data_IF_385998671404
#
_entry.id   IF_385998671404
#
_cell.length_a   1.000
_cell.length_b   1.000
_cell.length_c   1.000
_cell.angle_alpha   90.00
_cell.angle_beta   90.00
_cell.angle_gamma   90.00
#
_symmetry.space_group_name_H-M   'P 1'
#
loop_
_entity.id
_entity.type
_entity.pdbx_description
1 polymer ?
#
# COMPACT_ATOMS: atom_id res chain seq x y z
N UNK A 1 -12.31 3.83 -27.98
CA UNK A 1 -12.85 4.70 -27.17
C UNK A 1 -12.21 5.99 -27.22
N UNK A 2 -12.65 7.33 -27.27
CA UNK A 2 -11.83 7.94 -26.92
C UNK A 2 -12.02 8.59 -25.30
N UNK A 3 -10.88 9.41 -24.40
CA UNK A 3 -10.92 9.17 -22.73
C UNK A 3 -12.59 10.44 -22.90
N UNK A 4 -12.92 11.49 -23.37
CA UNK A 4 -14.05 12.04 -23.36
C UNK A 4 -15.59 10.85 -23.53
N UNK A 5 -15.48 10.43 -24.17
CA UNK A 5 -16.34 9.33 -24.34
C UNK A 5 -16.54 8.26 -22.89
N UNK A 6 -15.44 7.70 -22.64
CA UNK A 6 -14.94 6.83 -21.75
C UNK A 6 -15.74 7.50 -20.38
N UNK A 7 -14.92 9.08 -20.04
CA UNK A 7 -15.26 9.99 -18.80
C UNK A 7 -16.87 10.46 -18.96
N UNK A 8 -18.25 10.48 -20.03
CA UNK A 8 -18.97 10.67 -19.78
C UNK A 8 -19.75 9.59 -19.23
N UNK A 9 -19.42 8.54 -20.02
CA UNK A 9 -20.21 6.84 -20.09
C UNK A 9 -20.32 6.85 -18.16
N UNK A 10 -18.69 7.04 -17.60
CA UNK A 10 -18.55 6.76 -16.38
C UNK A 10 -18.90 7.47 -15.06
N UNK A 11 -19.11 9.09 -15.68
CA UNK A 11 -20.15 9.98 -15.44
C UNK A 11 -21.54 9.99 -14.83
N UNK A 12 -21.71 9.21 -16.25
CA UNK A 12 -23.77 8.85 -15.96
C UNK A 12 -23.60 7.74 -15.00
N UNK A 13 -22.84 6.38 -15.20
CA UNK A 13 -23.00 5.64 -14.07
C UNK A 13 -22.76 5.89 -12.91
N UNK A 14 -21.83 7.18 -12.62
CA UNK A 14 -21.76 7.32 -11.25
C UNK A 14 -22.85 8.55 -11.04
N UNK A 15 -23.32 8.89 -11.62
CA UNK A 15 -24.77 10.00 -11.20
C UNK A 15 -25.83 9.12 -11.10
N UNK A 16 -25.74 7.47 -11.90
CA UNK A 16 -27.22 6.54 -11.57
C UNK A 16 -26.80 6.43 -10.42
N UNK A 17 -25.82 5.64 -9.60
CA UNK A 17 -25.63 4.73 -8.92
C UNK A 17 -25.16 5.16 -7.58
N UNK A 18 -23.68 6.60 -7.90
CA UNK A 18 -23.51 6.88 -6.64
C UNK A 18 -23.66 8.94 -6.86
N UNK A 19 -25.03 9.14 -6.27
CA UNK A 19 -25.43 10.90 -6.69
C UNK A 19 -24.38 11.60 -6.21
N UNK A 20 -24.41 11.35 -4.65
CA UNK A 20 -23.41 11.96 -3.59
C UNK A 20 -21.63 11.97 -4.08
N UNK A 21 -20.98 10.99 -4.37
CA UNK A 21 -19.57 10.77 -5.28
C UNK A 21 -19.75 11.51 -6.67
N UNK A 22 -20.69 11.34 -7.66
CA UNK A 22 -20.76 12.04 -8.68
C UNK A 22 -20.67 13.83 -8.67
N UNK A 23 -21.67 13.90 -7.45
CA UNK A 23 -21.87 15.48 -7.37
C UNK A 23 -20.43 16.57 -6.29
N UNK A 24 -19.37 15.69 -6.02
CA UNK A 24 -18.39 15.98 -5.12
C UNK A 24 -16.77 16.09 -6.18
N UNK A 25 -17.59 15.56 -7.86
CA UNK A 25 -16.30 15.92 -8.92
C UNK A 25 -16.71 17.26 -9.16
N UNK A 26 -15.37 17.76 -9.37
CA UNK A 26 -15.47 19.76 -9.26
C UNK A 26 -15.80 19.57 -11.03
N UNK A 27 -15.82 20.59 -11.34
CA UNK A 27 -15.74 20.90 -12.64
C UNK A 27 -14.68 21.37 -13.41
N UNK A 28 -13.90 21.35 -14.31
CA UNK A 28 -12.70 21.65 -14.98
C UNK A 28 -12.21 22.97 -14.65
N UNK A 29 -11.29 23.33 -14.19
CA UNK A 29 -10.88 24.87 -14.46
C UNK A 29 -10.40 25.42 -16.06
N UNK A 30 -9.49 26.44 -15.68
CA UNK A 30 -10.01 27.32 -17.25
C UNK A 30 -8.73 26.83 -17.76
N UNK A 31 -8.61 26.83 -19.43
CA UNK A 31 -7.52 26.35 -20.24
C UNK A 31 -6.02 26.50 -19.47
N UNK A 32 -6.04 28.33 -19.80
CA UNK A 32 -4.85 28.62 -18.51
C UNK A 32 -4.11 28.08 -17.55
N UNK A 33 -5.60 27.97 -16.55
CA UNK A 33 -4.54 27.21 -15.36
C UNK A 33 -4.10 25.59 -15.59
N UNK A 34 -4.82 25.25 -16.69
CA UNK A 34 -4.26 23.59 -17.15
C UNK A 34 -2.92 24.14 -17.60
N UNK A 35 -2.77 24.79 -19.07
CA UNK A 35 -1.19 25.15 -19.10
C UNK A 35 -0.27 25.40 -18.22
N UNK A 36 -0.73 25.91 -17.06
CA UNK A 36 0.23 26.53 -16.00
C UNK A 36 0.68 25.24 -15.53
N UNK A 37 -0.46 24.49 -15.00
CA UNK A 37 0.11 23.31 -14.10
C UNK A 37 1.17 22.36 -15.18
N UNK A 38 0.21 21.85 -16.48
CA UNK A 38 1.58 21.58 -17.72
C UNK A 38 2.54 22.28 -17.41
N UNK A 39 3.11 23.29 -17.32
CA UNK A 39 4.37 23.88 -17.46
C UNK A 39 5.12 24.15 -16.53
N UNK A 40 4.52 23.70 -15.07
CA UNK A 40 5.25 23.41 -14.03
C UNK A 40 5.96 22.38 -13.54
N UNK A 41 5.19 21.50 -14.06
CA UNK A 41 5.56 19.67 -13.80
C UNK A 41 6.66 19.27 -15.20
N UNK A 42 5.37 18.55 -16.19
CA UNK A 42 6.07 18.25 -17.28
C UNK A 42 5.05 18.07 -18.46
N UNK A 43 5.53 18.16 -19.82
CA UNK A 43 4.42 18.13 -20.90
C UNK A 43 3.67 16.55 -20.78
N UNK A 44 2.51 17.40 -21.02
CA UNK A 44 1.64 15.87 -20.78
C UNK A 44 0.98 15.61 -22.12
N UNK A 45 0.82 14.30 -22.44
CA UNK A 45 -0.15 13.12 -23.48
C UNK A 45 -1.45 14.05 -23.59
N UNK A 46 -1.47 13.85 -24.84
CA UNK A 46 -3.40 14.28 -25.16
C UNK A 46 -4.29 13.95 -23.80
N UNK A 47 -4.45 12.90 -23.51
CA UNK A 47 -5.08 12.22 -22.81
C UNK A 47 -5.34 12.66 -21.43
N UNK A 48 -4.22 13.65 -21.02
CA UNK A 48 -3.97 14.06 -19.15
C UNK A 48 -4.59 15.22 -19.97
N UNK A 49 -4.36 16.22 -20.80
CA UNK A 49 -4.88 17.64 -20.55
C UNK A 49 -6.58 16.83 -21.38
N UNK A 50 -6.88 16.65 -21.83
CA UNK A 50 -8.21 15.80 -22.01
C UNK A 50 -9.26 15.69 -20.59
N UNK A 51 -7.98 14.82 -20.03
CA UNK A 51 -8.63 14.45 -18.85
C UNK A 51 -8.84 15.65 -17.44
N UNK A 52 -7.81 16.57 -17.27
CA UNK A 52 -8.30 18.01 -16.60
C UNK A 52 -9.13 19.15 -17.74
N UNK A 53 -9.31 18.89 -18.30
CA UNK A 53 -10.69 19.13 -19.49
C UNK A 53 -12.06 19.00 -19.04
N UNK A 54 -12.13 17.77 -18.07
CA UNK A 54 -13.70 17.29 -18.20
C UNK A 54 -13.64 17.48 -16.41
N UNK A 55 -12.36 17.25 -15.41
CA UNK A 55 -12.73 17.90 -14.33
C UNK A 55 -11.37 18.67 -13.53
N UNK A 56 -11.69 18.75 -12.28
CA UNK A 56 -10.41 19.61 -11.54
C UNK A 56 -10.78 18.78 -10.29
N UNK A 57 -10.70 17.43 -9.83
CA UNK A 57 -10.66 16.56 -9.33
C UNK A 57 -11.83 16.16 -8.30
N UNK A 58 -11.64 15.05 -7.26
CA UNK A 58 -12.64 15.06 -6.21
C UNK A 58 -12.08 14.91 -4.79
N UNK A 59 -12.58 15.64 -4.16
CA UNK A 59 -12.09 15.32 -2.51
C UNK A 59 -13.26 14.38 -1.79
N UNK A 60 -12.24 13.50 -0.90
CA UNK A 60 -12.60 12.59 -0.26
C UNK A 60 -13.94 12.92 1.17
N UNK A 61 -13.96 14.45 0.90
CA UNK A 61 -15.30 14.76 2.17
C UNK A 61 -15.32 16.50 1.11
N UNK A 62 -16.69 16.48 1.79
CA UNK A 62 -16.76 18.24 1.39
C UNK A 62 -16.40 18.88 2.97
N UNK A 63 -16.87 20.02 2.08
CA UNK A 63 -16.50 21.08 2.65
C UNK A 63 -17.22 20.95 4.08
N UNK A 64 -18.27 20.54 4.61
CA UNK A 64 -19.05 20.37 5.65
C UNK A 64 -18.15 18.67 6.59
N UNK A 65 -17.00 18.50 5.77
CA UNK A 65 -16.47 17.37 6.88
C UNK A 65 -17.15 16.18 6.49
N UNK A 66 -18.32 16.06 4.98
CA UNK A 66 -18.92 14.66 5.30
C UNK A 66 -18.08 14.06 4.22
N UNK A 67 -18.04 13.03 4.21
CA UNK A 67 -17.51 11.93 3.53
C UNK A 67 -18.34 11.35 2.16
N UNK A 68 -17.66 11.83 0.83
CA UNK A 68 -18.55 11.88 -0.01
C UNK A 68 -17.84 10.40 -1.47
N UNK A 69 -17.18 9.56 -0.71
CA UNK A 69 -17.47 8.58 -1.69
C UNK A 69 -15.08 8.66 -2.15
N UNK A 70 -15.38 8.05 -2.99
CA UNK A 70 -14.28 7.79 -3.83
C UNK A 70 -14.94 7.32 -5.62
N UNK A 71 -14.60 8.12 -6.22
CA UNK A 71 -14.82 7.95 -7.58
C UNK A 71 -14.11 7.09 -8.44
N UNK A 72 -12.53 6.71 -7.66
CA UNK A 72 -11.56 5.53 -8.69
C UNK A 72 -11.69 4.74 -6.93
N UNK A 73 -10.79 3.10 -7.11
CA UNK A 73 -10.71 2.77 -6.62
C UNK A 73 -9.72 2.58 -5.47
N UNK A 74 -10.12 2.98 -4.40
CA UNK A 74 -9.34 3.13 -3.12
C UNK A 74 -8.22 4.33 -3.52
N UNK A 75 -8.36 5.55 -4.47
CA UNK A 75 -7.73 6.45 -4.82
C UNK A 75 -8.71 8.31 -5.05
N UNK A 76 -8.39 9.09 -4.78
CA UNK A 76 -9.02 10.63 -4.58
C UNK A 76 -8.34 11.16 -5.98
N UNK A 77 -9.36 11.53 -6.88
CA UNK A 77 -8.84 11.94 -8.12
C UNK A 77 -8.08 14.13 -7.69
N UNK A 78 -6.83 13.87 -7.99
CA UNK A 78 -5.98 15.32 -7.87
C UNK A 78 -6.70 16.22 -8.29
N UNK A 79 -7.05 17.27 -7.64
CA UNK A 79 -7.40 18.70 -8.46
C UNK A 79 -5.84 19.55 -9.19
N UNK A 80 -5.90 20.16 -10.02
CA UNK A 80 -4.64 20.88 -10.59
C UNK A 80 -3.40 21.36 -9.74
N UNK A 81 -4.05 21.89 -8.68
CA UNK A 81 -3.24 22.34 -7.43
C UNK A 81 -2.68 21.34 -6.66
N UNK A 82 -2.88 19.96 -6.40
CA UNK A 82 -2.93 19.12 -6.17
C UNK A 82 -1.36 18.12 -6.94
N UNK A 83 -2.17 18.16 -8.26
CA UNK A 83 -1.00 17.61 -9.15
C UNK A 83 0.42 18.43 -8.93
N UNK A 84 0.14 19.54 -8.95
CA UNK A 84 1.64 20.70 -8.61
C UNK A 84 2.06 20.41 -7.45
N UNK A 85 1.91 20.54 -6.58
CA UNK A 85 2.13 20.29 -5.25
C UNK A 85 2.81 18.72 -5.02
N UNK A 86 1.89 17.89 -5.43
CA UNK A 86 2.25 16.53 -5.36
C UNK A 86 3.70 16.09 -6.31
N UNK A 87 3.21 16.77 -7.27
CA UNK A 87 4.81 16.53 -8.30
C UNK A 87 5.64 17.11 -7.66
N UNK A 88 5.55 18.55 -7.19
CA UNK A 88 7.00 19.37 -6.62
C UNK A 88 7.45 18.82 -5.21
N UNK A 89 6.46 18.30 -4.57
CA UNK A 89 6.85 17.38 -3.34
C UNK A 89 7.52 16.20 -3.46
N UNK A 90 7.45 15.48 -4.46
CA UNK A 90 8.05 13.90 -4.75
C UNK A 90 9.32 14.62 -5.69
N UNK A 91 9.66 15.40 -6.35
CA UNK A 91 10.73 16.19 -7.54
C UNK A 91 11.72 16.36 -5.54
N UNK A 92 11.82 17.08 -4.52
CA UNK A 92 12.28 17.81 -3.64
C UNK A 92 12.26 16.61 -2.62
N UNK A 93 11.75 15.49 -2.27
CA UNK A 93 11.64 14.98 -1.44
C UNK A 93 12.00 13.13 -1.41
N UNK A 94 11.85 12.60 -2.97
CA UNK A 94 12.27 11.27 -3.13
C UNK A 94 13.55 11.28 -3.47
N UNK A 95 14.34 10.94 -3.22
CA UNK A 95 15.83 10.78 -3.88
C UNK A 95 16.20 9.64 -4.33
N UNK A 96 16.95 9.43 -5.19
CA UNK A 96 17.33 8.11 -5.62
C UNK A 96 18.08 7.13 -4.26
N UNK A 97 17.52 6.03 -4.33
CA UNK A 97 17.41 5.13 -3.80
C UNK A 97 19.51 4.48 -3.32
N UNK A 98 20.18 4.56 -2.55
CA UNK A 98 21.34 4.72 -2.37
C UNK A 98 22.19 3.72 -3.34
N UNK A 99 21.76 2.22 -3.39
CA UNK A 99 21.69 0.74 -4.06
C UNK A 99 21.75 0.90 -4.90
N UNK A 100 20.88 2.08 -5.76
CA UNK A 100 21.16 1.85 -7.12
C UNK A 100 22.27 2.14 -7.61
N UNK A 101 23.37 3.41 -7.16
CA UNK A 101 24.34 3.29 -7.36
C UNK A 101 24.51 4.22 -8.46
N UNK A 102 26.00 5.21 -8.19
CA UNK A 102 25.73 6.62 -9.02
C UNK A 102 25.66 6.56 -10.80
N UNK A 103 25.70 5.45 -11.39
CA UNK A 103 25.16 5.36 -12.78
C UNK A 103 23.76 5.34 -13.39
N UNK A 104 22.93 5.13 -12.06
CA UNK A 104 21.53 4.82 -12.31
C UNK A 104 20.97 5.83 -12.63
N UNK A 105 20.96 7.06 -12.51
CA UNK A 105 20.36 8.69 -12.89
C UNK A 105 20.86 8.47 -14.12
N UNK A 106 21.68 7.88 -15.14
CA UNK A 106 21.71 8.06 -16.76
C UNK A 106 21.25 6.69 -17.39
N UNK A 107 21.14 5.45 -16.31
CA UNK A 107 20.34 4.51 -16.87
C UNK A 107 18.57 5.00 -16.94
N UNK A 108 18.44 5.75 -16.34
CA UNK A 108 17.02 6.25 -16.05
C UNK A 108 16.48 7.08 -17.12
N UNK A 109 17.75 7.78 -17.82
CA UNK A 109 17.50 8.53 -19.08
C UNK A 109 17.54 8.03 -19.99
N UNK A 110 17.54 6.85 -20.02
CA UNK A 110 17.55 5.89 -21.72
C UNK A 110 16.42 4.75 -21.75
N UNK A 111 15.33 5.12 -20.22
CA UNK A 111 14.01 4.55 -20.10
C UNK A 111 13.42 4.87 -21.20
N UNK A 112 12.47 3.86 -21.64
CA UNK A 112 10.55 3.95 -21.80
C UNK A 112 10.08 4.07 -20.81
N UNK A 113 9.35 4.62 -21.42
CA UNK A 113 7.55 4.89 -20.52
C UNK A 113 6.82 3.20 -20.52
N UNK A 114 6.96 2.82 -18.78
CA UNK A 114 6.49 1.42 -18.24
C UNK A 114 7.82 0.88 -17.93
N UNK A 115 9.14 1.18 -18.39
CA UNK A 115 10.32 0.52 -17.31
C UNK A 115 10.26 0.91 -15.88
N UNK A 116 10.49 0.24 -15.29
CA UNK A 116 11.20 0.26 -13.93
C UNK A 116 12.07 1.55 -13.47
N UNK A 117 11.77 2.53 -12.73
CA UNK A 117 12.76 3.37 -12.23
C UNK A 117 13.70 3.70 -10.92
N UNK A 118 12.68 2.67 -9.97
CA UNK A 118 13.01 2.85 -8.76
C UNK A 118 13.33 3.61 -7.77
N UNK A 119 13.00 4.74 -8.74
CA UNK A 119 12.53 6.58 -7.84
C UNK A 119 11.49 7.09 -8.62
N UNK A 120 11.15 8.63 -7.86
CA UNK A 120 10.23 9.51 -8.84
C UNK A 120 11.09 10.49 -9.60
N UNK A 121 10.48 10.02 -10.91
CA UNK A 121 10.72 10.40 -12.23
C UNK A 121 10.07 12.20 -12.27
N UNK A 122 10.52 13.21 -12.91
CA UNK A 122 9.90 14.61 -13.33
C UNK A 122 8.93 13.98 -14.37
N UNK A 123 9.06 13.09 -15.00
CA UNK A 123 7.89 12.40 -16.59
C UNK A 123 7.24 11.99 -15.52
N UNK A 124 6.55 11.36 -14.28
CA UNK A 124 5.67 10.93 -13.83
C UNK A 124 4.89 12.36 -13.37
N UNK A 125 3.53 12.21 -13.27
CA UNK A 125 2.46 12.91 -13.59
C UNK A 125 1.56 12.31 -12.52
N UNK A 126 1.19 12.94 -11.60
CA UNK A 126 0.56 11.90 -10.82
C UNK A 126 -1.20 12.93 -10.93
N UNK A 127 -2.18 11.96 -10.41
CA UNK A 127 -3.57 11.89 -11.21
C UNK A 127 -4.60 11.99 -10.31
N UNK A 128 -4.27 10.92 -9.01
CA UNK A 128 -4.63 10.39 -8.27
C UNK A 128 -3.91 9.68 -7.00
N UNK A 129 -4.66 9.82 -5.82
CA UNK A 129 -3.92 9.75 -4.49
C UNK A 129 -4.35 8.99 -3.46
N UNK A 130 -4.11 7.63 -2.87
CA UNK A 130 -4.59 7.78 -1.85
C UNK A 130 -4.20 8.27 -0.33
N UNK A 131 -4.72 7.48 0.51
CA UNK A 131 -4.73 8.22 1.81
C UNK A 131 -3.94 8.01 2.62
N UNK A 132 -2.64 7.33 1.72
CA UNK A 132 -1.47 6.99 2.45
C UNK A 132 -0.07 7.59 2.11
N UNK A 133 -0.83 8.62 0.55
CA UNK A 133 0.34 9.43 0.43
C UNK A 133 0.51 8.59 -1.31
N UNK A 134 0.25 7.28 -1.42
CA UNK A 134 0.92 6.39 -2.75
C UNK A 134 0.06 7.19 -3.71
N UNK A 135 0.04 6.86 -5.21
CA UNK A 135 -0.47 7.69 -5.62
C UNK A 135 -0.84 6.82 -7.72
N UNK A 136 -1.73 7.10 -8.53
CA UNK A 136 -1.52 6.82 -9.57
C UNK A 136 -1.06 7.60 -10.31
N UNK A 137 -0.02 7.79 -11.35
CA UNK A 137 0.65 8.99 -12.35
C UNK A 137 0.40 8.32 -13.71
N UNK A 138 0.68 9.13 -14.51
CA UNK A 138 1.18 9.10 -16.29
C UNK A 138 2.30 9.25 -16.46
N UNK A 139 2.98 8.16 -16.88
CA UNK A 139 4.10 7.91 -17.58
C UNK A 139 4.30 8.95 -18.67
N UNK A 140 5.01 10.14 -18.90
CA UNK A 140 5.23 10.82 -19.94
C UNK A 140 6.82 10.49 -20.95
N UNK A 141 7.52 9.60 -20.27
CA UNK A 141 8.15 8.91 -21.03
C UNK A 141 8.19 8.62 -22.65
N UNK A 142 9.20 8.83 -23.30
CA UNK A 142 8.94 8.16 -24.63
C UNK A 142 8.60 6.58 -24.87
N UNK A 143 8.57 6.39 -26.31
CA UNK A 143 8.00 4.83 -26.55
C UNK A 143 6.80 4.49 -26.26
N UNK A 144 6.86 2.85 -26.55
CA UNK A 144 5.30 2.02 -27.24
C UNK A 144 4.21 3.05 -25.72
N UNK A 145 4.45 2.87 -24.39
CA UNK A 145 4.05 2.60 -22.94
C UNK A 145 3.50 4.21 -22.49
N UNK A 146 3.98 5.18 -23.66
CA UNK A 146 3.72 6.55 -23.52
C UNK A 146 2.33 6.94 -23.21
N UNK A 147 2.00 7.57 -22.06
CA UNK A 147 0.77 7.73 -21.63
C UNK A 147 0.17 6.64 -20.53
N UNK A 148 0.94 5.49 -20.47
CA UNK A 148 0.39 4.64 -19.52
C UNK A 148 0.05 4.76 -17.88
N UNK A 149 -0.93 4.17 -17.77
CA UNK A 149 -0.92 4.24 -16.02
C UNK A 149 -0.16 3.51 -15.25
N UNK A 150 0.85 3.88 -14.15
CA UNK A 150 1.07 3.20 -13.20
C UNK A 150 0.90 4.00 -11.70
N UNK A 151 1.70 3.14 -11.08
CA UNK A 151 1.35 3.17 -9.38
C UNK A 151 2.74 3.53 -8.76
N UNK A 152 2.53 4.30 -7.83
CA UNK A 152 3.91 5.19 -7.23
C UNK A 152 3.33 4.52 -5.51
N UNK A 153 4.20 4.04 -5.06
CA UNK A 153 4.26 4.08 -3.14
C UNK A 153 5.59 4.49 -2.89
N UNK A 154 5.50 5.42 -1.69
CA UNK A 154 6.51 6.86 -1.30
C UNK A 154 7.27 5.78 -1.05
N UNK A 155 6.76 4.07 0.13
CA UNK A 155 8.03 3.44 0.65
C UNK A 155 8.60 2.70 -0.43
N UNK A 156 8.34 2.25 -1.64
CA UNK A 156 8.51 0.99 -2.80
C UNK A 156 8.88 1.46 -4.20
N UNK A 157 8.57 3.38 -4.21
CA UNK A 157 9.45 4.15 -5.30
C UNK A 157 8.24 3.01 -6.73
N UNK A 158 8.58 2.92 -8.00
CA UNK A 158 7.60 2.77 -8.93
C UNK A 158 8.03 1.18 -9.45
N UNK A 159 7.92 0.49 -8.43
CA UNK A 159 7.71 -1.29 -8.60
C UNK A 159 6.81 -1.64 -9.46
N UNK A 160 6.80 -2.30 -10.41
CA UNK A 160 5.72 -2.83 -11.21
C UNK A 160 5.69 -2.00 -12.69
N UNK A 161 4.76 -3.13 -13.39
CA UNK A 161 4.52 -2.85 -14.55
C UNK A 161 3.65 -1.57 -14.67
N UNK A 162 3.37 -1.54 -16.36
CA UNK A 162 1.86 -0.89 -16.59
C UNK A 162 0.33 -1.55 -16.18
N UNK A 163 -0.55 -0.53 -15.14
CA UNK A 163 -1.45 -1.43 -14.73
C UNK A 163 -2.41 -0.86 -16.36
N UNK A 164 -2.50 -0.27 -16.82
CA UNK A 164 -3.51 0.14 -18.27
C UNK A 164 -2.31 0.90 -18.87
N UNK A 165 -2.88 0.80 -20.22
CA UNK A 165 -2.11 1.63 -21.65
C UNK A 165 -2.63 3.11 -21.95
N UNK A 166 -3.73 3.23 -20.95
CA UNK A 166 -4.38 5.10 -21.14
C UNK A 166 -5.02 5.11 -20.04
N UNK A 167 -5.32 6.25 -19.85
CA UNK A 167 -6.23 7.18 -19.01
C UNK A 167 -7.56 6.61 -19.33
N UNK A 168 -8.16 6.47 -20.73
CA UNK A 168 -9.19 5.65 -21.42
C UNK A 168 -9.98 4.90 -21.26
N UNK A 169 -8.83 3.65 -20.87
CA UNK A 169 -8.93 2.40 -20.46
C UNK A 169 -9.06 2.12 -19.07
N UNK A 170 -8.59 3.27 -18.08
CA UNK A 170 -8.53 2.80 -16.56
C UNK A 170 -10.04 3.10 -16.32
N UNK A 171 -10.36 4.45 -16.92
CA UNK A 171 -11.40 4.81 -16.74
C UNK A 171 -12.99 3.98 -16.97
N UNK A 172 -12.21 3.43 -18.12
CA UNK A 172 -13.76 2.28 -18.54
C UNK A 172 -13.78 1.08 -18.31
N UNK A 173 -12.28 0.43 -16.88
CA UNK A 173 -12.71 -0.31 -16.57
C UNK A 173 -13.11 -0.08 -15.11
N UNK A 174 -12.89 1.37 -14.59
CA UNK A 174 -13.44 1.28 -13.36
C UNK A 174 -15.08 1.52 -13.97
N UNK A 175 -15.61 2.20 -14.65
CA UNK A 175 -17.00 2.40 -14.71
C UNK A 175 -17.44 1.09 -14.97
N UNK A 176 -17.33 -0.38 -15.79
CA UNK A 176 -17.68 -1.60 -16.32
C UNK A 176 -17.78 -2.19 -14.47
N UNK A 177 -16.64 -1.94 -14.02
CA UNK A 177 -16.59 -2.77 -12.21
C UNK A 177 -17.73 -1.85 -11.44
N UNK A 178 -18.12 -1.16 -11.54
CA UNK A 178 -19.43 0.18 -10.99
C UNK A 178 -20.45 -0.76 -11.69
N UNK A 179 -20.80 -0.34 -12.84
CA UNK A 179 -22.20 -1.29 -13.72
C UNK A 179 -21.97 -2.77 -13.02
N UNK A 180 -21.10 -3.39 -13.12
CA UNK A 180 -21.63 -4.94 -13.10
C UNK A 180 -21.70 -5.11 -11.08
N UNK A 181 -20.89 -4.43 -10.45
CA UNK A 181 -20.51 -5.37 -8.93
C UNK A 181 -19.28 -5.80 -9.12
N UNK A 182 -18.30 -5.82 -10.06
CA UNK A 182 -17.10 -6.77 -10.33
C UNK A 182 -16.05 -5.86 -9.80
N UNK A 183 -14.86 -6.69 -9.28
CA UNK A 183 -13.84 -6.70 -8.39
C UNK A 183 -12.98 -5.32 -9.71
N UNK A 184 -12.35 -4.31 -8.87
CA UNK A 184 -11.06 -3.77 -9.54
C UNK A 184 -9.89 -3.80 -8.75
N UNK A 185 -8.89 -4.08 -9.57
CA UNK A 185 -7.54 -4.09 -8.40
C UNK A 185 -8.24 -4.56 -6.68
N UNK A 186 -8.59 -6.12 -6.42
CA UNK A 186 -9.39 -6.40 -5.37
C UNK A 186 -9.92 -5.16 -4.41
N UNK A 187 -10.75 -4.13 -4.99
CA UNK A 187 -11.61 -3.65 -4.41
C UNK A 187 -13.00 -3.95 -5.32
N UNK A 188 -13.76 -4.04 -4.42
CA UNK A 188 -15.22 -3.99 -4.99
C UNK A 188 -15.99 -2.86 -4.44
N UNK A 189 -16.73 -2.29 -5.45
CA UNK A 189 -17.48 -1.14 -5.28
C UNK A 189 -18.75 -1.41 -4.51
N UNK A 190 -19.08 -0.93 -3.54
CA UNK A 190 -19.83 -0.78 -3.03
C UNK A 190 -20.85 0.43 -2.43
N UNK A 191 -22.17 0.89 -2.81
CA UNK A 191 -22.68 1.82 -2.91
C UNK A 191 -23.88 2.16 -1.66
N UNK A 192 -23.71 2.86 -1.14
CA UNK A 192 -24.29 3.09 0.44
C UNK A 192 -25.37 5.05 0.53
N UNK A 193 -25.96 5.26 0.74
CA UNK A 193 -26.66 6.06 0.42
C UNK A 193 -26.66 7.18 -0.75
N UNK A 194 -25.80 6.44 -1.40
CA UNK A 194 -25.23 7.42 -3.27
C UNK A 194 -24.13 7.94 -2.96
N UNK A 195 -22.97 7.57 -1.95
CA UNK A 195 -21.80 7.35 -1.66
C UNK A 195 -20.94 5.70 -2.72
N UNK A 196 -20.46 6.06 -3.71
CA UNK A 196 -19.19 4.88 -3.50
C UNK A 196 -18.47 4.76 -2.80
N UNK A 197 -18.40 3.45 -2.48
CA UNK A 197 -16.75 3.38 -1.40
C UNK A 197 -16.24 1.82 -2.08
N UNK A 198 -15.15 1.76 -2.10
CA UNK A 198 -13.94 0.64 -2.80
C UNK A 198 -13.52 -0.07 -1.21
N UNK A 199 -14.15 -1.39 -0.95
CA UNK A 199 -13.65 -2.08 0.07
C UNK A 199 -13.16 -3.39 -0.30
N UNK A 200 -12.14 -3.98 0.31
CA UNK A 200 -11.79 -5.52 -0.05
C UNK A 200 -13.19 -6.27 -0.15
N UNK A 201 -13.21 -6.90 -1.01
CA UNK A 201 -14.17 -8.43 -0.45
C UNK A 201 -13.89 -9.74 0.35
N UNK A 202 -14.73 -8.93 1.51
CA UNK A 202 -14.47 -10.48 2.89
C UNK A 202 -15.22 -11.70 2.47
N UNK A 203 -16.14 -11.51 1.31
CA UNK A 203 -17.02 -12.26 0.83
C UNK A 203 -16.61 -13.78 1.00
N UNK A 204 -15.78 -13.92 -0.07
CA UNK A 204 -15.13 -14.97 -0.03
C UNK A 204 -14.15 -15.37 1.07
N UNK A 205 -13.84 -14.31 1.95
CA UNK A 205 -13.28 -15.32 3.29
C UNK A 205 -14.52 -16.46 3.80
N UNK A 206 -13.79 -17.59 4.07
CA UNK A 206 -14.93 -18.78 4.58
C UNK A 206 -16.08 -17.96 5.75
N UNK A 207 -17.23 -17.99 5.85
CA UNK A 207 -18.13 -17.64 6.62
C UNK A 207 -16.91 -17.54 8.11
N UNK A 208 -17.27 -16.79 8.80
CA UNK A 208 -16.31 -16.93 10.42
C UNK A 208 -16.28 -18.15 10.84
N UNK A 209 -15.83 -19.62 10.66
CA UNK A 209 -15.64 -20.80 11.45
C UNK A 209 -15.01 -20.27 12.69
N UNK A 210 -15.92 -20.30 13.71
CA UNK A 210 -16.05 -19.98 15.21
C UNK A 210 -14.48 -20.26 15.39
N UNK A 211 -13.89 -18.71 15.10
CA UNK A 211 -12.45 -18.58 15.65
C UNK A 211 -11.66 -19.15 16.05
N UNK A 212 -10.82 -19.98 15.88
CA UNK A 212 -10.16 -21.60 16.45
C UNK A 212 -9.55 -20.48 17.89
N UNK A 213 -9.64 -21.12 18.83
CA UNK A 213 -9.37 -20.12 20.18
C UNK A 213 -7.51 -20.06 20.22
N UNK A 214 -7.67 -19.18 20.51
CA UNK A 214 -6.14 -18.53 20.40
C UNK A 214 -4.96 -19.73 21.15
N UNK A 215 -3.93 -19.78 20.90
CA UNK A 215 -3.05 -21.19 21.58
C UNK A 215 -2.33 -20.55 22.06
N UNK A 216 -2.51 -21.25 23.32
CA UNK A 216 -1.81 -20.55 24.53
C UNK A 216 0.07 -20.68 24.87
N UNK A 217 0.92 -19.42 24.28
CA UNK A 217 2.44 -19.59 24.19
C UNK A 217 2.73 -18.76 25.62
N UNK A 218 3.10 -19.71 26.54
CA UNK A 218 4.05 -19.65 28.12
C UNK A 218 5.32 -18.85 27.40
N UNK A 219 5.00 -17.63 27.71
CA UNK A 219 6.55 -17.08 28.03
C UNK A 219 7.10 -16.80 29.02
N UNK A 220 8.46 -17.41 29.41
CA UNK A 220 9.08 -16.98 30.79
C UNK A 220 9.55 -16.00 31.88
N UNK A 221 8.97 -14.74 30.71
CA UNK A 221 9.27 -13.09 30.82
C UNK A 221 7.99 -12.72 30.90
N UNK A 222 7.57 -11.64 31.88
CA UNK A 222 6.95 -10.69 31.87
C UNK A 222 7.11 -9.63 30.79
N UNK A 223 5.56 -9.80 29.64
CA UNK A 223 5.67 -8.41 28.58
C UNK A 223 5.56 -7.21 28.71
N UNK A 224 6.41 -6.43 28.79
CA UNK A 224 6.26 -5.02 29.68
C UNK A 224 5.77 -4.00 28.35
N UNK A 225 4.76 -3.04 28.34
CA UNK A 225 4.43 -1.98 28.00
C UNK A 225 5.87 -1.51 27.41
N UNK A 226 5.62 -1.17 26.23
CA UNK A 226 6.78 0.08 26.46
C UNK A 226 6.85 1.56 26.40
N UNK A 227 7.96 1.58 27.42
CA UNK A 227 9.04 2.74 27.46
C UNK A 227 9.94 2.97 27.39
N UNK A 228 10.56 3.80 26.58
CA UNK A 228 12.24 3.96 26.14
C UNK A 228 13.23 4.40 26.66
N UNK A 229 12.71 5.20 27.81
CA UNK A 229 13.39 5.84 28.43
C UNK A 229 14.29 5.06 30.09
N UNK A 230 13.93 3.81 30.07
CA UNK A 230 14.12 3.22 31.44
C UNK A 230 14.52 1.82 31.52
N UNK A 231 15.50 1.62 30.00
CA UNK A 231 16.79 0.50 30.03
C UNK A 231 18.09 0.62 30.23
N UNK A 232 18.07 0.58 31.59
CA UNK A 232 19.92 0.58 32.04
C UNK A 232 20.31 -0.53 32.76
N UNK A 233 19.63 -1.61 33.12
CA UNK A 233 20.54 -2.60 34.18
C UNK A 233 20.72 -4.00 32.92
N UNK A 234 21.53 -4.77 33.14
CA UNK A 234 22.18 -5.80 32.75
C UNK A 234 21.35 -6.86 33.39
N UNK A 235 20.23 -6.52 34.56
CA UNK A 235 19.78 -7.33 35.23
C UNK A 235 18.12 -8.23 34.65
N UNK A 236 18.04 -7.43 33.10
CA UNK A 236 16.76 -8.14 33.05
C UNK A 236 17.28 -9.02 31.19
N UNK A 237 18.32 -9.60 30.88
CA UNK A 237 18.64 -10.44 30.37
C UNK A 237 17.34 -11.51 30.26
N UNK A 238 17.01 -11.63 28.85
CA UNK A 238 16.14 -12.64 28.92
C UNK A 238 16.36 -13.89 28.40
N UNK A 239 16.26 -15.34 29.18
CA UNK A 239 16.45 -16.34 28.95
C UNK A 239 16.11 -16.82 27.58
N UNK A 240 16.63 -16.88 26.31
CA UNK A 240 16.84 -16.68 24.94
C UNK A 240 16.48 -18.52 24.74
N UNK A 241 16.88 -19.30 25.62
CA UNK A 241 17.10 -20.68 25.57
C UNK A 241 15.87 -20.94 26.07
N UNK A 242 14.90 -20.44 27.29
CA UNK A 242 14.06 -20.68 27.64
C UNK A 242 12.83 -20.56 26.71
N UNK A 243 12.93 -18.98 25.86
CA UNK A 243 11.99 -18.75 24.62
C UNK A 243 11.93 -19.56 23.45
N UNK A 244 13.22 -19.88 23.37
CA UNK A 244 13.34 -20.98 22.21
C UNK A 244 12.61 -22.20 22.51
N UNK A 245 12.88 -22.66 23.37
CA UNK A 245 12.14 -24.37 24.34
C UNK A 245 10.76 -24.16 24.22
N UNK A 246 9.89 -23.23 24.81
CA UNK A 246 8.32 -22.90 25.18
C UNK A 246 7.98 -22.76 23.14
N UNK A 247 8.80 -22.23 22.38
CA UNK A 247 7.90 -22.00 20.99
C UNK A 247 8.47 -23.23 20.39
N UNK A 248 9.20 -24.14 20.51
CA UNK A 248 9.72 -25.55 20.00
C UNK A 248 8.52 -26.61 21.46
N UNK A 249 8.23 -26.60 21.80
CA UNK A 249 7.52 -27.15 22.39
C UNK A 249 5.75 -26.88 22.25
N UNK A 250 5.35 -25.48 22.22
CA UNK A 250 4.37 -25.40 21.66
C UNK A 250 3.36 -25.93 20.03
N UNK A 251 5.18 -25.53 19.01
CA UNK A 251 4.82 -26.17 17.58
C UNK A 251 4.94 -27.19 17.92
N UNK A 252 5.38 -28.27 18.45
CA UNK A 252 5.20 -29.81 18.59
C UNK A 252 3.91 -30.27 19.01
N UNK A 253 3.44 -29.54 20.39
CA UNK A 253 2.15 -29.68 20.74
C UNK A 253 0.72 -29.62 19.63
N UNK A 254 1.06 -28.86 18.78
CA UNK A 254 0.18 -28.34 17.71
C UNK A 254 0.61 -29.03 16.40
N UNK A 255 1.73 -29.95 16.29
CA UNK A 255 2.25 -31.17 15.49
C UNK A 255 2.49 -32.79 16.10
N UNK A 256 1.35 -33.23 16.60
CA UNK A 256 1.78 -34.18 17.10
C UNK A 256 2.43 -34.73 16.14
N UNK A 257 3.32 -35.85 16.25
CA UNK A 257 4.11 -36.34 14.88
C UNK A 257 4.76 -35.87 13.73
N UNK A 258 4.97 -34.76 14.04
CA UNK A 258 5.54 -34.23 13.05
C UNK A 258 7.05 -33.48 13.35
N UNK A 259 7.96 -33.71 12.78
CA UNK A 259 9.66 -33.39 13.16
C UNK A 259 9.54 -31.93 13.39
N UNK A 260 9.94 -30.72 14.63
CA UNK A 260 9.69 -29.92 14.78
C UNK A 260 11.40 -29.59 15.22
N UNK A 261 11.61 -28.20 14.36
CA UNK A 261 13.14 -28.23 14.30
C UNK A 261 12.91 -26.56 14.68
N UNK A 262 14.15 -25.77 15.53
CA UNK A 262 13.88 -24.46 15.79
C UNK A 262 15.35 -24.24 14.91
N UNK A 263 15.57 -23.04 14.25
CA UNK A 263 16.77 -21.94 13.31
C UNK A 263 17.22 -20.93 13.83
N UNK A 264 18.23 -20.52 13.37
CA UNK A 264 18.10 -18.84 13.24
C UNK A 264 18.03 -18.29 12.41
N UNK A 265 17.42 -17.51 12.08
CA UNK A 265 17.15 -16.43 10.91
C UNK A 265 17.98 -14.98 11.28
N UNK A 266 18.86 -15.03 9.85
CA UNK A 266 19.25 -14.09 9.67
C UNK A 266 18.55 -12.84 8.96
N UNK A 267 18.21 -11.77 9.32
CA UNK A 267 17.39 -10.58 8.62
C UNK A 267 18.28 -9.74 8.19
N UNK A 268 19.01 -9.37 7.19
CA UNK A 268 20.25 -8.67 6.82
C UNK A 268 19.91 -7.21 7.32
N UNK A 269 18.54 -6.70 7.34
CA UNK A 269 17.76 -5.41 7.36
C UNK A 269 17.56 -4.83 8.46
N UNK A 270 17.67 -5.18 9.28
CA UNK A 270 16.83 -4.45 10.36
C UNK A 270 18.41 -3.88 11.32
N UNK A 271 18.20 -2.51 11.44
CA UNK A 271 19.25 -1.62 12.06
C UNK A 271 19.33 -2.12 13.46
N UNK A 272 20.74 -2.55 13.64
CA UNK A 272 21.21 -2.74 15.58
C UNK A 272 20.85 -1.27 15.95
N UNK A 273 19.84 -1.16 16.23
CA UNK A 273 19.41 0.15 17.55
C UNK A 273 19.46 -1.24 18.84
N UNK A 274 20.91 -0.70 19.18
CA UNK A 274 20.82 -1.23 20.58
C UNK A 274 20.01 -2.58 21.51
N UNK A 275 20.30 -3.75 21.29
CA UNK A 275 19.94 -4.51 21.77
C UNK A 275 20.04 -5.97 20.76
N UNK A 276 20.39 -6.82 21.11
CA UNK A 276 20.28 -8.50 20.56
C UNK A 276 19.29 -8.98 19.73
N UNK A 277 18.72 -8.60 18.86
CA UNK A 277 17.73 -9.38 18.20
C UNK A 277 18.03 -10.56 17.53
N UNK A 278 17.33 -11.48 18.17
CA UNK A 278 17.35 -12.96 17.26
C UNK A 278 16.36 -13.35 17.02
N UNK A 279 16.42 -13.45 15.87
CA UNK A 279 15.73 -14.15 14.84
C UNK A 279 15.75 -15.60 14.95
N UNK A 280 14.20 -16.29 15.28
CA UNK A 280 13.96 -18.00 15.01
C UNK A 280 13.30 -17.99 14.29
N UNK A 281 13.07 -19.23 13.77
CA UNK A 281 12.29 -19.73 12.79
C UNK A 281 11.90 -21.56 13.55
N UNK A 282 10.42 -21.44 13.20
CA UNK A 282 10.30 -23.09 13.62
C UNK A 282 9.83 -23.57 12.48
N UNK A 283 10.60 -24.71 12.05
CA UNK A 283 10.40 -25.72 10.76
C UNK A 283 9.58 -27.02 11.30
N UNK A 284 8.16 -27.19 10.55
CA UNK A 284 8.04 -28.40 10.79
C UNK A 284 8.21 -29.04 9.41
N UNK A 285 8.32 -30.53 9.56
CA UNK A 285 8.16 -31.22 8.29
C UNK A 285 9.65 -30.63 7.32
N UNK A 286 10.37 -29.76 7.43
CA UNK A 286 11.63 -29.41 6.83
C UNK A 286 10.92 -27.64 6.46
N UNK A 287 9.34 -27.76 6.66
CA UNK A 287 8.91 -26.35 6.00
C UNK A 287 8.95 -25.33 7.22
N UNK A 288 9.06 -23.85 6.96
CA UNK A 288 9.44 -23.12 7.67
C UNK A 288 7.87 -22.19 7.61
N UNK A 289 7.57 -22.54 8.99
CA UNK A 289 5.92 -22.15 9.69
C UNK A 289 5.68 -21.01 10.35
N UNK A 290 7.11 -20.75 11.43
CA UNK A 290 6.84 -19.82 12.03
C UNK A 290 7.70 -18.72 11.93
N UNK A 291 7.91 -17.75 12.34
CA UNK A 291 8.79 -16.30 12.60
C UNK A 291 9.43 -15.74 13.56
N UNK A 292 9.68 -15.89 14.50
CA UNK A 292 9.83 -15.23 16.15
C UNK A 292 10.87 -14.55 16.05
N UNK A 293 10.44 -12.90 16.16
CA UNK A 293 11.81 -12.08 16.29
C UNK A 293 11.67 -11.27 17.98
N UNK A 294 12.79 -11.86 18.63
CA UNK A 294 12.73 -11.08 19.54
C UNK A 294 13.92 -10.54 19.73
N UNK A 295 13.65 -9.29 20.31
CA UNK A 295 13.97 -8.13 20.72
C UNK A 295 14.30 -7.92 21.68
N UNK A 296 15.85 -8.10 22.38
CA UNK A 296 16.27 -7.81 23.55
C UNK A 296 17.07 -6.29 23.93
N UNK A 297 16.61 -5.52 25.09
CA UNK A 297 17.94 -4.44 25.53
C UNK A 297 17.06 -3.51 25.42
N UNK A 298 15.80 -3.33 24.69
CA UNK A 298 15.22 -1.93 24.96
C UNK A 298 13.68 -2.52 25.18
N UNK A 299 13.34 -4.03 24.69
CA UNK A 299 12.13 -4.03 25.13
C UNK A 299 11.32 -5.72 24.52
N UNK A 300 11.13 -6.34 26.18
CA UNK A 300 10.93 -7.74 25.70
C UNK A 300 9.68 -7.64 24.54
N UNK A 301 9.98 -7.55 23.31
CA UNK A 301 8.45 -7.97 21.89
C UNK A 301 9.13 -9.02 21.81
N UNK A 302 7.95 -10.00 21.68
CA UNK A 302 8.04 -11.13 20.59
C UNK A 302 6.83 -10.62 19.40
N UNK A 303 8.00 -10.57 18.18
CA UNK A 303 6.82 -10.37 17.16
C UNK A 303 6.82 -11.80 16.36
N UNK A 304 5.42 -12.21 16.32
CA UNK A 304 5.66 -13.57 15.95
C UNK A 304 4.84 -13.11 14.24
N UNK A 305 5.58 -13.83 13.23
CA UNK A 305 5.30 -13.51 11.93
C UNK A 305 4.67 -14.84 11.64
N UNK A 306 3.44 -14.88 10.79
CA UNK A 306 3.01 -16.16 10.39
C UNK A 306 2.49 -16.94 11.62
N UNK A 307 1.04 -16.29 11.88
CA UNK A 307 0.22 -16.99 13.10
C UNK A 307 -0.53 -18.23 12.78
N UNK A 308 -0.76 -18.89 13.75
CA UNK A 308 -1.90 -20.49 13.24
C UNK A 308 -3.11 -19.24 13.37
N UNK A 309 -3.94 -20.39 12.35
CA UNK A 309 -5.23 -19.77 12.34
C UNK A 309 -6.06 -19.75 13.81
N UNK A 310 -6.16 -18.30 14.41
CA UNK A 310 -6.85 -18.17 15.73
C UNK A 310 -5.61 -17.07 16.66
N UNK A 311 -4.49 -16.98 16.31
CA UNK A 311 -3.51 -16.35 16.89
C UNK A 311 -2.79 -16.79 18.33
N UNK A 312 -1.77 -16.33 18.88
CA UNK A 312 -1.13 -17.00 20.29
C UNK A 312 -2.24 -16.13 21.26
N UNK A 313 -2.35 -16.70 22.22
CA UNK A 313 -2.51 -15.97 23.17
C UNK A 313 -1.38 -16.10 24.24
N UNK A 314 -0.83 -14.80 24.65
CA UNK A 314 0.58 -15.04 25.42
C UNK A 314 0.37 -15.20 27.06
N UNK A 315 0.42 -16.54 27.46
CA UNK A 315 0.63 -16.25 29.44
C UNK A 315 1.62 -16.12 29.63
N UNK A 316 1.87 -15.48 30.69
CA UNK A 316 2.89 -15.02 31.46
C UNK A 316 2.81 -16.09 32.56
N UNK A 317 4.00 -16.90 33.37
CA UNK A 317 3.77 -17.40 34.38
C UNK A 317 4.51 -16.29 35.51
N UNK A 318 3.87 -15.91 36.50
CA UNK A 318 4.21 -15.32 37.83
C UNK A 318 5.39 -15.86 38.85
#
# INVERSE_FOLDING_TARGET
>A
MTLTDAWLAFMEVLRDRAPVTAAAVRPPRTRSDRETAERVTNPWPEDLREFFALHDGQPFRSDDNQFVGEALPGVKLLSLDHVVSTHRRCREQLHPIDYLGPDWPITVRAQHAGETAEMFLPTYIPFAEDRAGDFLYVDTRGGLHHGCIRYFAAEAADEGGSLFGSLADYVDSVRRSIESGSEHSYLMPTVTDGVLVWDVDFSDQPIPHPQPSPIPLHLPFPLKDFQPSLVNSDDDLIDLDAVRKSVLDTAQSLHPGSHVQGGEAIFPQVPRQRGVTVNSYVQIDGVPRFYLTIVTGVENNVIVYEMPPGGFEFIVDD
#
